data_IF_073625484327
#
_entry.id   IF_073625484327
#
_cell.length_a   1.000
_cell.length_b   1.000
_cell.length_c   1.000
_cell.angle_alpha   90.00
_cell.angle_beta   90.00
_cell.angle_gamma   90.00
#
_symmetry.space_group_name_H-M   'P 1'
#
loop_
_entity.id
_entity.type
_entity.pdbx_description
1 polymer ?
#
# COMPACT_ATOMS: atom_id res chain seq x y z
N UNK A 1 1.62 -11.22 8.25
CA UNK A 1 3.24 -11.22 8.37
C UNK A 1 4.04 -9.99 7.63
N UNK A 2 3.29 -9.08 6.83
CA UNK A 2 3.32 -7.63 6.84
C UNK A 2 3.67 -6.92 7.36
N UNK A 3 2.89 -6.91 8.62
CA UNK A 3 2.60 -5.81 9.67
C UNK A 3 3.78 -5.68 10.69
N UNK A 4 4.74 -7.21 10.85
CA UNK A 4 5.45 -7.53 11.33
C UNK A 4 6.76 -6.44 10.70
N UNK A 5 7.30 -6.77 9.41
CA UNK A 5 8.36 -6.69 8.21
C UNK A 5 8.32 -4.73 8.73
N UNK A 6 6.99 -4.06 8.55
CA UNK A 6 6.78 -2.75 8.44
C UNK A 6 7.20 -2.49 9.95
N UNK A 7 6.75 -2.88 11.10
CA UNK A 7 7.15 -2.61 12.33
C UNK A 7 8.84 -2.43 12.65
N UNK A 8 8.99 -3.68 12.16
CA UNK A 8 10.49 -3.91 12.41
C UNK A 8 11.31 -2.73 11.43
N UNK A 9 11.55 -2.80 9.91
CA UNK A 9 11.66 -1.92 9.37
C UNK A 9 11.56 -0.63 9.71
N UNK A 10 10.60 -0.01 10.47
CA UNK A 10 10.32 1.25 11.00
C UNK A 10 11.25 1.57 12.17
N UNK A 11 11.12 0.37 12.86
CA UNK A 11 12.29 0.55 14.57
C UNK A 11 13.71 0.40 13.82
N UNK A 12 14.44 0.02 12.77
CA UNK A 12 15.75 0.36 12.01
C UNK A 12 15.59 1.77 11.59
N UNK A 13 14.75 2.46 10.56
CA UNK A 13 14.65 3.61 10.58
C UNK A 13 14.95 4.76 11.97
N UNK A 14 14.08 4.35 12.46
CA UNK A 14 13.78 5.19 14.00
C UNK A 14 15.28 5.33 14.58
N UNK A 15 15.87 4.19 15.02
CA UNK A 15 17.36 3.90 15.21
C UNK A 15 18.63 4.26 14.42
N UNK A 16 18.26 4.66 13.46
CA UNK A 16 19.04 5.24 12.46
C UNK A 16 19.49 6.93 12.22
N UNK A 17 18.21 6.99 12.61
CA UNK A 17 17.54 8.79 12.70
C UNK A 17 17.82 9.37 14.00
N UNK A 18 17.87 8.37 15.08
CA UNK A 18 18.46 8.82 16.37
C UNK A 18 20.36 8.93 16.47
N UNK A 19 20.58 7.90 15.62
CA UNK A 19 22.17 7.89 15.50
C UNK A 19 22.80 8.83 14.52
N UNK A 20 22.43 9.20 13.64
CA UNK A 20 22.42 10.18 12.50
C UNK A 20 21.79 11.40 12.29
N UNK A 21 21.95 12.39 12.89
CA UNK A 21 21.04 13.46 11.90
C UNK A 21 20.76 13.77 10.34
N UNK A 22 20.52 12.63 9.99
CA UNK A 22 20.38 12.62 8.91
C UNK A 22 19.11 12.34 7.71
N UNK A 23 19.13 13.05 6.64
CA UNK A 23 17.85 12.65 5.77
C UNK A 23 17.02 11.46 5.31
N UNK A 24 18.10 10.49 5.20
CA UNK A 24 18.30 9.30 4.37
C UNK A 24 17.33 8.35 5.37
N UNK A 25 17.59 7.70 6.55
CA UNK A 25 16.07 7.34 7.29
C UNK A 25 14.68 7.78 7.10
N UNK A 26 14.57 9.10 7.06
CA UNK A 26 13.66 9.62 6.45
C UNK A 26 12.74 9.40 5.47
N UNK A 27 13.88 9.33 4.23
CA UNK A 27 13.65 9.21 2.85
C UNK A 27 13.27 8.10 2.78
N UNK A 28 13.84 6.80 3.57
CA UNK A 28 13.48 5.37 3.20
C UNK A 28 12.54 4.83 4.39
N UNK A 29 12.07 5.91 5.40
CA UNK A 29 10.46 5.35 6.03
C UNK A 29 9.02 6.17 5.30
N UNK A 30 9.84 6.98 4.85
CA UNK A 30 8.98 7.65 3.70
C UNK A 30 8.37 6.24 2.32
N UNK A 31 9.83 6.20 1.86
CA UNK A 31 9.39 4.73 0.57
C UNK A 31 8.73 4.36 0.81
N UNK A 32 9.37 3.32 2.39
CA UNK A 32 8.85 2.06 2.79
C UNK A 32 7.07 2.44 3.12
N UNK A 33 6.35 3.42 3.76
CA UNK A 33 5.32 4.06 3.79
C UNK A 33 4.53 4.00 2.41
N UNK A 34 5.15 4.76 1.38
CA UNK A 34 4.48 4.75 -0.02
C UNK A 34 4.28 3.35 -0.60
N UNK A 35 5.42 2.48 -0.41
CA UNK A 35 5.31 1.05 -0.85
C UNK A 35 4.15 0.42 -0.14
N UNK A 36 3.80 0.98 1.23
CA UNK A 36 2.68 0.37 2.12
C UNK A 36 0.96 0.87 1.71
N UNK A 37 1.45 2.01 1.18
CA UNK A 37 0.52 2.35 0.80
C UNK A 37 -0.65 1.89 -0.64
N UNK A 38 0.52 1.56 -1.71
CA UNK A 38 0.28 0.95 -2.98
C UNK A 38 -0.41 -0.19 -2.47
N UNK A 39 0.41 -1.07 -1.87
CA UNK A 39 0.30 -2.42 -1.77
C UNK A 39 -1.25 -2.27 -1.47
N UNK A 40 -1.92 -1.39 -0.33
CA UNK A 40 -2.72 -1.45 0.40
C UNK A 40 -3.86 -1.53 -0.88
N UNK A 41 -3.86 -0.21 -1.26
CA UNK A 41 -4.63 0.35 -2.30
C UNK A 41 -4.70 -0.60 -3.38
N UNK A 42 -3.60 -1.62 -3.83
CA UNK A 42 -3.99 -2.65 -4.92
C UNK A 42 -5.01 -4.14 -3.95
N UNK A 43 -4.70 -3.90 -3.06
CA UNK A 43 -5.19 -4.97 -2.12
C UNK A 43 -6.82 -4.94 -2.31
N UNK A 44 -7.18 -3.53 -2.13
CA UNK A 44 -8.59 -2.81 -2.40
C UNK A 44 -8.98 -3.04 -3.38
N UNK A 45 -8.52 -2.48 -4.62
CA UNK A 45 -9.11 -2.46 -5.81
C UNK A 45 -9.30 -4.47 -6.30
N UNK A 46 -8.72 -5.13 -5.88
CA UNK A 46 -8.78 -6.75 -5.91
C UNK A 46 -9.83 -7.09 -5.38
N UNK A 47 -10.00 -6.50 -4.27
CA UNK A 47 -11.27 -6.87 -3.76
C UNK A 47 -12.64 -6.25 -3.78
N UNK A 48 -12.66 -5.00 -3.99
CA UNK A 48 -13.34 -4.47 -5.31
C UNK A 48 -14.31 -5.84 -6.05
N UNK A 49 -15.20 -5.63 -5.82
CA UNK A 49 -16.20 -6.54 -6.81
C UNK A 49 -16.26 -6.21 -8.25
N UNK A 50 -15.60 -6.13 -9.68
CA UNK A 50 -15.26 -6.34 -10.56
C UNK A 50 -17.03 -5.90 -10.96
N UNK A 51 -16.82 -3.98 -11.34
CA UNK A 51 -17.89 -3.39 -11.57
C UNK A 51 -18.60 -4.05 -13.34
N UNK A 52 -19.53 -5.11 -12.59
CA UNK A 52 -20.46 -5.64 -13.69
C UNK A 52 -20.69 -4.71 -14.34
N UNK A 53 -20.30 -4.57 -15.88
CA UNK A 53 -20.59 -3.85 -16.40
C UNK A 53 -22.46 -3.82 -16.68
N UNK A 54 -22.33 -2.21 -16.32
CA UNK A 54 -24.16 -2.22 -16.33
C UNK A 54 -24.99 -3.43 -17.40
N UNK A 55 -25.62 -4.43 -16.65
CA UNK A 55 -26.80 -5.20 -17.63
C UNK A 55 -27.27 -4.29 -18.32
N UNK A 56 -27.08 -3.84 -19.24
CA UNK A 56 -28.07 -2.61 -19.89
C UNK A 56 -27.45 -3.31 -21.63
N UNK A 57 -27.38 -4.15 -21.43
CA UNK A 57 -27.22 -4.88 -22.78
C UNK A 57 -27.64 -6.43 -22.70
N UNK A 58 -28.40 -6.21 -24.03
CA UNK A 58 -29.18 -7.76 -24.64
C UNK A 58 -30.69 -8.28 -23.49
N UNK A 59 -31.80 -7.62 -23.34
CA UNK A 59 -32.80 -8.04 -23.33
C UNK A 59 -33.51 -6.92 -24.57
N UNK A 60 -32.86 -7.42 -26.14
CA UNK A 60 -34.22 -6.78 -27.05
C UNK A 60 -34.80 -8.07 -27.87
N UNK A 61 -35.01 -9.49 -27.32
CA UNK A 61 -35.71 -10.67 -27.98
C UNK A 61 -37.09 -10.23 -28.33
N UNK A 62 -36.97 -10.26 -29.61
CA UNK A 62 -38.59 -10.14 -30.20
C UNK A 62 -39.34 -10.90 -30.12
#
# INVERSE_FOLDING_TARGET
MIRTLLLTSAAIAAYALTQSHSLLPLLSLLALLSLWVVSEIGLIYRQLPAAQPDESTYHLDV
#
